data_IF_856499825708
#
_entry.id   IF_856499825708
#
_cell.length_a   1.000
_cell.length_b   1.000
_cell.length_c   1.000
_cell.angle_alpha   90.00
_cell.angle_beta   90.00
_cell.angle_gamma   90.00
#
_symmetry.space_group_name_H-M   'P 1'
#
loop_
_entity.id
_entity.type
_entity.pdbx_description
1 polymer ?
#
# COMPACT_ATOMS: atom_id res chain seq x y z
N UNK A 1 -52.00 -3.58 26.57
CA UNK A 1 -51.75 -4.30 25.15
C UNK A 1 -51.00 -4.07 23.59
N UNK A 2 -50.10 -4.39 23.11
CA UNK A 2 -48.69 -4.61 23.65
C UNK A 2 -47.74 -3.62 22.89
N UNK A 3 -46.04 -2.67 23.74
CA UNK A 3 -45.35 -2.02 23.47
C UNK A 3 -44.56 -2.59 22.51
N UNK A 4 -43.58 -1.64 21.59
CA UNK A 4 -42.58 -1.89 20.71
C UNK A 4 -41.21 -2.85 21.34
N UNK A 5 -41.52 -3.96 21.29
CA UNK A 5 -39.64 -4.37 21.79
C UNK A 5 -39.45 -4.20 20.38
N UNK A 6 -38.27 -4.08 19.95
CA UNK A 6 -36.85 -4.23 20.48
C UNK A 6 -35.62 -3.91 20.09
N UNK A 7 -34.69 -3.70 20.41
CA UNK A 7 -33.04 -4.12 19.88
C UNK A 7 -32.33 -3.40 18.30
N UNK A 8 -32.56 -1.81 18.48
CA UNK A 8 -31.36 -1.50 17.73
C UNK A 8 -29.91 -2.61 18.12
N UNK A 9 -30.16 -3.64 17.50
CA UNK A 9 -28.50 -4.25 17.52
C UNK A 9 -27.42 -3.47 17.08
N UNK A 10 -26.52 -2.74 18.04
CA UNK A 10 -25.39 -2.44 17.68
C UNK A 10 -24.22 -3.50 17.53
N UNK A 11 -23.75 -4.16 16.18
CA UNK A 11 -22.88 -5.14 16.34
C UNK A 11 -21.84 -4.20 16.84
N UNK A 12 -21.32 -4.85 18.62
CA UNK A 12 -20.71 -5.17 19.08
C UNK A 12 -19.36 -5.96 17.92
N UNK A 13 -18.33 -5.47 17.10
CA UNK A 13 -17.35 -5.76 16.60
C UNK A 13 -16.69 -6.04 17.78
N UNK A 14 -16.13 -7.02 18.10
CA UNK A 14 -14.85 -7.21 19.27
C UNK A 14 -13.50 -6.31 18.57
N UNK A 15 -13.12 -5.89 19.71
CA UNK A 15 -12.08 -4.86 19.06
C UNK A 15 -10.65 -5.76 18.96
N UNK A 16 -11.01 -6.54 18.93
CA UNK A 16 -9.96 -8.11 18.52
C UNK A 16 -10.28 -8.66 17.49
N UNK A 17 -11.51 -8.55 16.73
CA UNK A 17 -11.69 -8.39 15.27
C UNK A 17 -11.48 -7.42 14.32
N UNK A 18 -11.26 -6.42 15.23
CA UNK A 18 -10.64 -5.21 14.06
C UNK A 18 -8.97 -5.28 14.31
N UNK A 19 -8.34 -5.83 14.83
CA UNK A 19 -6.77 -5.75 15.58
C UNK A 19 -6.32 -7.44 14.60
N UNK A 20 -7.29 -8.18 14.25
CA UNK A 20 -7.14 -9.28 13.11
C UNK A 20 -6.99 -8.92 11.72
N UNK A 21 -7.65 -7.88 11.20
CA UNK A 21 -8.09 -8.01 9.68
C UNK A 21 -6.76 -7.06 9.64
N UNK A 22 -5.63 -6.65 10.02
CA UNK A 22 -4.54 -5.80 10.46
C UNK A 22 -3.48 -6.18 9.79
N UNK A 23 -3.29 -7.36 10.73
CA UNK A 23 -2.27 -8.35 10.89
C UNK A 23 -1.73 -8.92 9.37
N UNK A 24 -2.93 -9.15 8.53
CA UNK A 24 -3.37 -9.86 7.51
C UNK A 24 -2.23 -9.30 6.02
N UNK A 25 -2.21 -8.15 6.30
CA UNK A 25 -1.46 -7.17 5.23
C UNK A 25 -0.30 -6.43 5.16
N UNK A 26 0.98 -6.62 4.52
CA UNK A 26 1.54 -5.79 4.62
C UNK A 26 2.21 -5.55 3.49
N UNK A 27 3.27 -4.61 3.62
CA UNK A 27 4.26 -4.64 2.46
C UNK A 27 5.40 -5.66 2.73
N UNK A 28 5.88 -6.31 1.61
CA UNK A 28 6.73 -7.34 1.63
C UNK A 28 7.89 -7.06 0.07
N UNK A 29 8.82 -7.37 0.84
CA UNK A 29 10.04 -7.12 -0.50
C UNK A 29 9.67 -7.59 -1.81
N UNK A 30 9.49 -7.28 -3.21
CA UNK A 30 9.51 -8.10 -3.77
C UNK A 30 10.43 -8.77 -4.48
N UNK A 31 10.12 -9.77 -5.10
CA UNK A 31 11.19 -11.15 -5.16
C UNK A 31 11.98 -10.02 -6.44
N UNK A 32 13.64 -10.53 -6.32
CA UNK A 32 14.58 -10.49 -6.67
C UNK A 32 14.60 -10.46 -8.17
N UNK A 33 14.68 -9.39 -9.10
CA UNK A 33 14.42 -9.27 -10.81
C UNK A 33 13.01 -9.54 -11.20
N UNK A 34 12.41 -9.49 -10.43
CA UNK A 34 10.62 -9.91 -11.15
C UNK A 34 9.59 -8.13 -10.53
N UNK A 35 9.26 -7.74 -11.57
CA UNK A 35 8.28 -6.47 -11.29
C UNK A 35 6.53 -7.39 -10.82
N UNK A 36 5.99 -6.34 -9.83
CA UNK A 36 4.90 -6.94 -9.64
C UNK A 36 4.16 -6.86 -10.63
N UNK A 37 2.58 -7.75 -10.46
CA UNK A 37 1.82 -7.65 -11.65
C UNK A 37 1.50 -5.90 -12.15
N UNK A 38 0.12 -5.41 -12.83
CA UNK A 38 -0.64 -4.72 -12.75
C UNK A 38 -1.45 -4.50 -11.75
N UNK A 39 -2.09 -4.13 -11.19
CA UNK A 39 -3.07 -3.79 -10.31
C UNK A 39 -2.07 -3.64 -8.94
N UNK A 40 -1.13 -4.15 -8.78
CA UNK A 40 -0.70 -4.51 -7.63
C UNK A 40 -0.04 -2.67 -6.54
N UNK A 41 -0.74 -3.02 -5.42
CA UNK A 41 -0.26 -1.91 -4.39
C UNK A 41 1.06 -2.16 -4.00
N UNK A 42 1.96 -1.29 -4.65
CA UNK A 42 3.58 -1.18 -4.07
C UNK A 42 4.15 0.20 -3.59
N UNK A 43 5.06 0.36 -3.00
CA UNK A 43 5.88 1.20 -2.14
C UNK A 43 7.28 1.47 -3.33
N UNK A 44 7.89 2.19 -3.48
CA UNK A 44 8.98 2.28 -4.43
C UNK A 44 9.65 3.36 -3.38
N UNK A 45 11.07 2.94 -3.02
CA UNK A 45 12.40 3.88 -2.29
C UNK A 45 13.00 3.52 -3.27
N UNK A 46 13.64 4.85 -3.53
CA UNK A 46 14.43 5.41 -4.54
C UNK A 46 16.01 5.43 -3.97
N UNK A 47 16.45 5.34 -4.99
CA UNK A 47 18.31 4.94 -4.81
C UNK A 47 18.81 6.11 -4.69
N UNK A 48 18.59 7.31 -4.90
CA UNK A 48 19.06 8.69 -4.36
C UNK A 48 17.28 9.76 -4.85
N UNK A 49 17.04 10.43 -3.80
CA UNK A 49 16.33 11.38 -4.15
C UNK A 49 15.91 11.99 -5.01
N UNK A 50 15.07 11.98 -5.57
CA UNK A 50 14.33 12.78 -7.16
C UNK A 50 13.40 13.76 -6.83
N UNK A 51 13.56 14.62 -7.61
CA UNK A 51 12.16 15.88 -8.28
C UNK A 51 11.25 15.44 -8.87
N UNK A 52 10.03 15.42 -8.83
CA UNK A 52 8.53 15.24 -9.15
C UNK A 52 7.88 16.47 -9.88
N UNK A 53 7.49 16.67 -10.79
CA UNK A 53 6.92 16.95 -11.51
C UNK A 53 5.73 17.30 -11.08
N UNK A 54 4.96 17.93 -10.44
CA UNK A 54 3.01 17.82 -9.47
C UNK A 54 2.46 18.69 -10.72
N UNK A 55 2.93 19.10 -12.15
CA UNK A 55 2.46 20.20 -12.57
C UNK A 55 2.84 21.48 -12.67
N UNK A 56 2.24 22.30 -11.09
CA UNK A 56 2.47 23.71 -11.20
C UNK A 56 3.55 23.77 -10.33
N UNK A 57 3.80 22.83 -9.81
CA UNK A 57 5.19 23.12 -8.97
C UNK A 57 6.25 21.31 -8.99
N UNK A 58 7.49 21.51 -8.29
CA UNK A 58 8.11 20.52 -8.15
C UNK A 58 8.24 20.05 -6.94
N UNK A 59 7.73 19.02 -6.64
CA UNK A 59 8.25 18.11 -5.44
C UNK A 59 9.40 17.99 -5.14
N UNK A 60 10.63 18.37 -4.85
CA UNK A 60 11.82 18.13 -4.42
C UNK A 60 12.14 17.06 -3.44
N UNK A 61 13.17 16.47 -4.16
CA UNK A 61 13.93 15.31 -3.03
C UNK A 61 13.45 14.16 -2.01
N UNK A 62 12.26 13.60 -3.21
CA UNK A 62 11.25 12.51 -3.32
C UNK A 62 11.89 11.24 -3.18
N UNK A 63 11.64 10.88 -2.11
CA UNK A 63 12.75 9.00 -1.81
C UNK A 63 11.91 7.91 -1.47
N UNK A 64 10.31 8.26 -1.54
CA UNK A 64 9.34 7.12 -1.24
C UNK A 64 8.54 7.42 -2.35
N UNK A 65 7.75 7.08 -3.20
CA UNK A 65 6.40 6.71 -3.46
C UNK A 65 5.40 5.43 -3.20
N UNK A 66 4.22 5.56 -2.84
CA UNK A 66 3.22 4.46 -2.81
C UNK A 66 2.17 4.81 -3.99
N UNK A 67 1.86 3.87 -4.91
CA UNK A 67 0.66 4.07 -5.99
C UNK A 67 0.28 2.31 -6.21
N UNK A 68 -0.50 2.25 -7.49
CA UNK A 68 -0.92 0.78 -7.49
C UNK A 68 0.05 0.56 -9.19
N UNK A 69 0.49 -0.64 -9.17
CA UNK A 69 1.02 -0.81 -10.46
C UNK A 69 0.10 -0.72 -11.84
N UNK A 70 0.39 -0.04 -12.67
CA UNK A 70 -0.07 0.53 -14.26
C UNK A 70 0.88 -0.35 -14.90
N UNK A 71 1.68 -0.72 -15.22
CA UNK A 71 2.40 -1.58 -15.97
C UNK A 71 4.31 -1.80 -15.77
N UNK A 72 4.48 -2.69 -15.97
CA UNK A 72 5.44 -3.27 -15.85
C UNK A 72 6.68 -4.26 -16.78
N UNK A 73 7.43 -3.64 -17.29
CA UNK A 73 8.41 -4.02 -18.45
C UNK A 73 9.61 -4.31 -17.56
N UNK A 74 10.81 -4.68 -18.60
CA UNK A 74 12.06 -5.22 -17.93
C UNK A 74 12.39 -4.19 -17.35
N UNK A 75 12.74 -3.17 -17.68
CA UNK A 75 13.23 -1.51 -17.38
C UNK A 75 12.63 -0.81 -16.64
N UNK A 76 11.27 -0.72 -16.68
CA UNK A 76 10.59 0.38 -16.58
C UNK A 76 9.31 -0.11 -15.43
N UNK A 77 9.08 0.55 -14.40
CA UNK A 77 7.80 0.07 -13.33
C UNK A 77 6.97 1.63 -13.98
N UNK A 78 5.85 1.25 -14.19
CA UNK A 78 4.78 1.96 -14.65
C UNK A 78 4.05 1.97 -13.30
N UNK A 79 3.46 3.60 -12.44
CA UNK A 79 2.74 3.19 -11.10
C UNK A 79 2.07 4.52 -11.54
N UNK A 80 0.33 4.16 -10.80
CA UNK A 80 -0.44 5.33 -10.47
C UNK A 80 -0.29 5.59 -9.01
N UNK A 81 0.54 6.88 -8.76
CA UNK A 81 0.98 7.26 -7.55
C UNK A 81 -0.51 8.08 -6.50
N UNK A 82 -0.11 7.44 -5.16
CA UNK A 82 -1.40 8.12 -4.32
C UNK A 82 -0.71 8.77 -3.36
N UNK A 83 0.31 8.85 -2.99
CA UNK A 83 1.36 9.55 -1.61
C UNK A 83 2.41 9.48 -2.32
N UNK A 84 3.39 10.79 -2.37
CA UNK A 84 4.63 11.29 -2.60
C UNK A 84 5.40 11.42 -1.17
N UNK A 85 6.20 10.92 -0.68
CA UNK A 85 7.25 10.94 0.35
C UNK A 85 8.72 11.88 0.10
N UNK A 86 8.71 13.56 0.57
CA UNK A 86 9.32 13.87 0.44
C UNK A 86 11.12 13.76 1.32
N UNK A 87 11.90 13.66 1.46
CA UNK A 87 13.06 13.51 2.41
C UNK A 87 12.76 14.28 3.73
N UNK A 88 12.40 15.63 3.39
CA UNK A 88 11.76 16.87 4.16
C UNK A 88 10.22 17.04 4.30
N UNK A 89 9.73 17.21 4.91
CA UNK A 89 8.24 17.36 4.88
C UNK A 89 7.06 16.69 5.65
N UNK A 90 6.10 16.54 4.87
CA UNK A 90 5.30 15.49 5.06
C UNK A 90 4.85 14.76 3.56
N UNK A 91 4.11 13.70 3.58
CA UNK A 91 3.41 13.34 2.28
C UNK A 91 2.56 14.17 2.17
N UNK A 92 2.19 14.00 0.51
CA UNK A 92 2.01 14.50 -0.50
C UNK A 92 1.04 13.13 -0.92
N UNK A 93 -0.16 14.16 -1.17
CA UNK A 93 -1.23 13.27 -2.00
C UNK A 93 -1.10 13.80 -3.67
N UNK A 94 -0.34 12.35 -4.71
CA UNK A 94 -0.25 12.41 -5.48
C UNK A 94 -1.16 12.68 -6.81
N UNK A 95 -2.31 12.91 -6.36
CA UNK A 95 -3.87 13.11 -7.08
C UNK A 95 -3.92 12.07 -8.34
N UNK A 96 -3.23 10.72 -8.21
CA UNK A 96 -3.53 9.89 -9.21
C UNK A 96 -2.37 10.33 -10.02
N UNK A 97 -1.59 10.45 -9.86
CA UNK A 97 -0.51 10.61 -10.99
C UNK A 97 0.25 10.06 -11.71
N UNK A 98 0.47 9.76 -13.01
CA UNK A 98 0.91 8.60 -13.80
C UNK A 98 2.22 9.01 -13.67
N UNK A 99 3.26 7.55 -12.71
CA UNK A 99 4.67 7.33 -13.59
C UNK A 99 5.70 6.75 -14.01
N UNK A 100 6.19 6.67 -14.64
CA UNK A 100 7.66 5.73 -15.45
C UNK A 100 8.55 5.63 -14.76
N UNK A 101 8.83 4.79 -13.58
CA UNK A 101 10.26 4.84 -13.00
C UNK A 101 11.02 3.73 -13.76
N UNK A 102 12.41 4.40 -13.78
CA UNK A 102 13.64 3.36 -14.63
C UNK A 102 14.20 2.49 -13.36
N UNK A 103 13.99 1.10 -13.58
CA UNK A 103 14.38 0.02 -12.15
C UNK A 103 15.51 0.14 -11.74
N UNK A 104 16.75 1.02 -12.57
CA UNK A 104 18.01 1.52 -11.64
C UNK A 104 17.74 2.55 -11.05
N UNK A 105 16.74 3.17 -11.09
CA UNK A 105 16.30 4.24 -9.82
C UNK A 105 15.92 3.45 -8.07
N UNK A 106 15.29 2.26 -8.78
CA UNK A 106 14.79 1.75 -7.49
C UNK A 106 15.56 0.96 -6.50
N UNK A 107 15.82 1.53 -4.89
CA UNK A 107 16.64 0.61 -4.26
C UNK A 107 15.96 -0.35 -3.68
N UNK A 108 14.18 0.16 -2.91
CA UNK A 108 13.79 -1.07 -3.15
C UNK A 108 12.03 -1.04 -3.12
N UNK A 109 12.11 -2.38 -3.73
CA UNK A 109 10.36 -2.82 -4.24
C UNK A 109 9.80 -3.37 -2.75
N UNK A 110 8.75 -2.66 -2.57
CA UNK A 110 7.73 -3.09 -1.66
C UNK A 110 6.58 -3.37 -2.59
N UNK A 111 5.14 -4.92 -2.22
CA UNK A 111 4.21 -5.34 -2.69
C UNK A 111 3.71 -5.37 -1.63
N UNK A 112 2.30 -4.97 -2.00
CA UNK A 112 1.38 -5.32 -0.53
C UNK A 112 0.77 -6.65 -1.01
N UNK A 113 0.71 -7.25 0.31
CA UNK A 113 0.39 -8.42 0.21
C UNK A 113 -0.33 -9.35 1.39
N UNK A 114 -1.59 -9.80 1.11
CA UNK A 114 -1.92 -10.73 1.77
C UNK A 114 -1.51 -12.18 2.40
N UNK A 115 -0.96 -12.21 3.99
CA UNK A 115 -0.25 -12.98 4.27
C UNK A 115 -1.09 -14.27 4.74
N UNK A 116 -1.67 -15.00 3.98
CA UNK A 116 -2.75 -16.28 4.64
C UNK A 116 -2.36 -17.06 5.67
N UNK A 117 -0.82 -17.06 5.34
CA UNK A 117 -0.17 -18.21 6.73
C UNK A 117 -0.14 -17.73 7.94
N UNK A 118 0.01 -16.58 8.31
CA UNK A 118 -0.64 -15.99 9.34
C UNK A 118 -1.77 -16.33 9.59
N UNK A 119 -2.63 -15.70 8.93
CA UNK A 119 -4.75 -15.59 8.72
C UNK A 119 -4.89 -17.51 9.36
N UNK A 120 -4.26 -18.09 9.17
CA UNK A 120 -4.10 -19.88 9.40
C UNK A 120 -3.69 -19.98 10.98
N UNK A 121 -2.80 -19.27 11.25
CA UNK A 121 -2.60 -19.65 12.78
C UNK A 121 -3.43 -18.94 13.31
N UNK A 122 -4.08 -17.58 13.22
CA UNK A 122 -5.31 -17.00 14.09
C UNK A 122 -6.43 -17.84 14.24
N UNK A 123 -6.53 -18.20 12.44
CA UNK A 123 -8.00 -18.97 12.75
C UNK A 123 -8.07 -20.22 13.14
N UNK A 124 -6.55 -20.85 13.40
CA UNK A 124 -6.77 -22.40 14.72
C UNK A 124 -6.78 -21.95 16.03
N UNK A 125 -6.33 -20.47 16.30
CA UNK A 125 -6.30 -19.74 17.93
C UNK A 125 -7.83 -19.72 18.24
N UNK A 126 -8.38 -19.19 17.32
CA UNK A 126 -10.17 -19.01 17.38
C UNK A 126 -11.09 -20.07 17.25
N UNK A 127 -10.66 -21.41 16.76
CA UNK A 127 -11.44 -22.83 16.67
C UNK A 127 -10.98 -23.36 17.90
N UNK A 128 -11.87 -22.76 18.95
CA UNK A 128 -12.13 -23.70 20.39
C UNK A 128 -13.33 -23.16 20.89
#
# INVERSE_FOLDING_TARGET
>A
MPGPSAFRGAVLVPPVAALLVTGCFHYVPAAPGALPKPDTEVRVTFAQPIDIPMGEFTLNEVTRIEGVVAQADRDTLGLVARWLYPRVGRKYDAMFGSYNIPRGEIQQLEEWRFWGKRTAIFAGVTGL
#
